data_IF_137148318408
#
_entry.id   IF_137148318408
#
_cell.length_a   1.000
_cell.length_b   1.000
_cell.length_c   1.000
_cell.angle_alpha   90.00
_cell.angle_beta   90.00
_cell.angle_gamma   90.00
#
_symmetry.space_group_name_H-M   'P 1'
#
loop_
_entity.id
_entity.type
_entity.pdbx_description
1 polymer ?
#
# COMPACT_ATOMS: atom_id res chain seq x y z
N UNK A 1 26.44 -8.90 8.42
CA UNK A 1 26.15 -7.88 7.60
C UNK A 1 25.34 -7.00 8.22
N UNK A 2 26.30 -5.38 7.91
CA UNK A 2 25.80 -3.70 8.06
C UNK A 2 24.52 -4.04 7.69
N UNK A 3 23.43 -3.68 8.76
CA UNK A 3 22.15 -2.93 9.03
C UNK A 3 21.89 -2.01 8.17
N UNK A 4 21.75 -1.98 7.09
CA UNK A 4 21.43 -0.88 6.05
C UNK A 4 20.07 -0.09 6.19
N UNK A 5 19.79 1.14 6.22
CA UNK A 5 18.39 1.79 6.43
C UNK A 5 17.80 1.91 4.70
N UNK A 6 16.48 1.05 4.89
CA UNK A 6 16.49 1.22 3.54
C UNK A 6 14.95 1.61 3.61
N UNK A 7 14.51 2.59 2.30
CA UNK A 7 13.31 3.57 1.76
C UNK A 7 12.87 2.79 0.73
N UNK A 8 11.51 2.44 0.74
CA UNK A 8 10.59 1.83 -0.11
C UNK A 8 9.71 2.43 -0.83
N UNK A 9 10.15 3.19 -2.03
CA UNK A 9 9.96 4.56 -2.84
C UNK A 9 8.18 4.29 -3.05
N UNK A 10 8.11 2.94 -3.55
CA UNK A 10 6.98 2.22 -4.18
C UNK A 10 6.04 1.57 -3.41
N UNK A 11 5.54 1.49 -2.96
CA UNK A 11 4.40 -0.11 -2.60
C UNK A 11 2.33 0.58 -2.39
N UNK A 12 2.01 -0.28 -2.72
CA UNK A 12 0.84 -0.79 -2.75
C UNK A 12 0.07 -1.46 -1.65
N UNK A 13 -1.28 -0.82 -1.35
CA UNK A 13 -2.02 -1.38 -0.07
C UNK A 13 -3.58 -1.24 -1.31
N UNK A 14 -4.52 -2.43 -0.85
CA UNK A 14 -5.36 -2.38 -1.15
C UNK A 14 -6.80 -3.58 -0.39
N UNK A 15 -8.45 -2.81 -0.43
CA UNK A 15 -8.65 -3.44 0.73
C UNK A 15 -10.22 -4.01 -0.04
N UNK A 16 -10.13 -5.16 -0.73
CA UNK A 16 -11.43 -5.18 -1.40
C UNK A 16 -12.69 -5.90 -0.46
N UNK A 17 -12.48 -5.88 0.62
CA UNK A 17 -13.88 -6.05 1.60
C UNK A 17 -14.83 -4.84 1.57
N UNK A 18 -14.29 -3.50 1.58
CA UNK A 18 -14.78 -2.23 1.31
C UNK A 18 -14.64 -1.33 0.09
N UNK A 19 -13.85 -1.53 -0.55
CA UNK A 19 -13.66 -0.80 -1.82
C UNK A 19 -13.49 -1.47 -2.72
N UNK A 20 -13.67 -0.97 -4.54
CA UNK A 20 -13.44 -1.53 -5.30
C UNK A 20 -12.70 -0.75 -6.18
N UNK A 21 -11.72 -2.07 -6.89
CA UNK A 21 -10.51 -1.68 -7.68
C UNK A 21 -11.07 -2.73 -9.25
N UNK A 22 -11.28 -1.97 -10.19
CA UNK A 22 -11.81 -2.63 -11.35
C UNK A 22 -11.01 -3.19 -12.21
N UNK A 23 -9.61 -3.55 -11.61
CA UNK A 23 -8.43 -4.39 -12.37
C UNK A 23 -8.06 -5.67 -11.51
N UNK A 24 -8.88 -5.43 -10.00
CA UNK A 24 -8.63 -6.61 -9.27
C UNK A 24 -9.76 -7.37 -8.81
N UNK A 25 -10.92 -6.35 -8.90
CA UNK A 25 -12.24 -6.58 -8.07
C UNK A 25 -13.01 -7.73 -9.30
N UNK A 26 -12.70 -7.29 -10.48
CA UNK A 26 -13.31 -7.85 -11.64
C UNK A 26 -12.80 -9.30 -12.31
N UNK A 27 -11.97 -9.50 -11.42
CA UNK A 27 -11.11 -11.00 -11.84
C UNK A 27 -9.82 -10.69 -12.60
N UNK A 28 -9.75 -11.93 -13.16
CA UNK A 28 -7.96 -11.88 -13.32
C UNK A 28 -8.34 -11.37 -14.88
N UNK A 29 -7.93 -10.35 -15.49
CA UNK A 29 -7.20 -10.10 -17.06
C UNK A 29 -6.12 -10.71 -17.48
N UNK A 30 -6.11 -10.30 -18.96
CA UNK A 30 -4.61 -10.73 -19.68
C UNK A 30 -3.76 -9.30 -19.06
N UNK A 31 -2.71 -9.32 -18.67
CA UNK A 31 -1.66 -8.28 -18.08
C UNK A 31 -0.23 -8.05 -18.80
N UNK A 32 0.34 -7.32 -18.81
CA UNK A 32 1.69 -7.44 -19.08
C UNK A 32 2.57 -8.46 -17.62
N UNK A 33 2.55 -8.27 -16.96
CA UNK A 33 3.09 -8.93 -15.82
C UNK A 33 2.27 -10.19 -15.12
N UNK A 34 1.32 -10.68 -16.24
CA UNK A 34 1.20 -12.29 -16.24
C UNK A 34 -0.29 -12.52 -15.21
N UNK A 35 -0.15 -13.53 -14.63
CA UNK A 35 -1.04 -14.11 -13.29
C UNK A 35 -0.96 -13.48 -12.64
N UNK A 36 -2.01 -12.75 -12.26
CA UNK A 36 -1.99 -12.20 -11.00
C UNK A 36 -2.92 -12.45 -9.83
N UNK A 37 -3.51 -13.82 -9.88
CA UNK A 37 -4.30 -14.61 -9.19
C UNK A 37 -3.85 -14.71 -7.38
N UNK A 38 -3.04 -14.26 -7.54
CA UNK A 38 -2.11 -14.83 -5.97
C UNK A 38 -2.09 -13.58 -5.27
N UNK A 39 -2.77 -12.28 -6.00
CA UNK A 39 -2.69 -11.51 -5.05
C UNK A 39 -4.18 -10.25 -4.97
N UNK A 40 -4.62 -11.38 -5.70
CA UNK A 40 -6.37 -10.97 -5.59
C UNK A 40 -6.96 -11.42 -3.93
N UNK A 41 -6.76 -10.68 -3.34
CA UNK A 41 -6.83 -10.77 -1.70
C UNK A 41 -6.98 -9.50 -1.34
N UNK A 42 -7.47 -9.02 -0.22
CA UNK A 42 -6.55 -7.63 0.63
C UNK A 42 -5.82 -7.97 1.44
N UNK A 43 -4.64 -6.47 1.01
CA UNK A 43 -3.19 -6.78 1.58
C UNK A 43 -3.40 -5.37 2.04
N UNK A 44 -3.47 -5.00 3.82
CA UNK A 44 -2.92 -4.17 4.38
C UNK A 44 -1.94 -3.70 4.86
N UNK A 45 -2.02 -2.86 5.80
CA UNK A 45 -0.58 -2.01 6.10
C UNK A 45 0.16 -3.46 7.14
N UNK A 46 -0.72 -4.09 7.67
CA UNK A 46 -0.45 -5.05 8.58
C UNK A 46 0.52 -5.99 7.99
N UNK A 47 -0.05 -6.32 6.52
CA UNK A 47 0.84 -7.45 6.01
C UNK A 47 2.05 -7.08 5.64
N UNK A 48 2.10 -5.61 4.90
CA UNK A 48 2.93 -5.30 4.59
C UNK A 48 4.48 -4.89 5.43
N UNK A 49 3.66 -4.63 6.23
CA UNK A 49 4.71 -4.70 7.92
C UNK A 49 5.35 -5.89 8.23
N UNK A 50 4.31 -7.33 8.23
CA UNK A 50 5.12 -8.80 8.28
C UNK A 50 5.85 -9.13 6.87
N UNK A 51 5.67 -8.38 5.78
CA UNK A 51 6.71 -8.97 5.02
C UNK A 51 7.64 -8.34 4.89
N UNK A 52 8.01 -6.92 5.99
CA UNK A 52 8.88 -6.01 5.82
C UNK A 52 10.38 -6.14 7.41
N UNK A 53 9.35 -7.28 7.72
CA UNK A 53 9.84 -7.17 9.48
C UNK A 53 11.60 -7.60 9.45
N UNK A 54 11.99 -8.15 8.77
CA UNK A 54 13.59 -8.59 8.79
C UNK A 54 14.07 -7.49 7.75
N UNK A 55 13.57 -6.57 7.29
CA UNK A 55 14.23 -5.27 6.81
C UNK A 55 14.53 -4.46 7.49
N UNK A 56 15.07 -3.36 7.81
CA UNK A 56 15.39 -2.10 7.69
C UNK A 56 15.00 -0.87 7.64
N UNK A 57 13.30 -1.59 7.08
CA UNK A 57 12.28 -0.19 6.13
C UNK A 57 12.51 0.81 7.80
N UNK A 58 13.01 1.83 6.92
CA UNK A 58 12.75 2.73 8.00
C UNK A 58 11.58 3.92 7.26
N UNK A 59 11.38 3.90 5.97
CA UNK A 59 10.28 4.58 5.42
C UNK A 59 9.40 3.85 3.71
N UNK A 60 8.35 4.38 3.71
CA UNK A 60 7.95 3.86 2.65
C UNK A 60 6.81 4.52 1.97
N UNK A 61 6.73 4.72 0.91
CA UNK A 61 6.10 5.97 0.13
C UNK A 61 4.44 5.15 -0.49
N UNK A 62 2.99 5.31 -0.06
CA UNK A 62 2.43 4.09 -0.93
C UNK A 62 1.49 5.10 -1.97
N UNK A 63 1.81 4.26 -3.13
CA UNK A 63 1.06 4.78 -4.36
C UNK A 63 -0.37 4.61 -4.17
N UNK A 64 -1.42 5.06 -4.99
CA UNK A 64 -2.72 4.78 -5.58
C UNK A 64 -2.54 3.47 -6.69
N UNK A 65 -3.60 2.56 -6.65
CA UNK A 65 -3.46 1.35 -7.11
C UNK A 65 -4.25 1.01 -7.60
N UNK A 66 -4.83 2.04 -8.77
CA UNK A 66 -6.01 2.07 -9.35
C UNK A 66 -7.73 1.60 -8.71
N UNK A 67 -7.72 2.72 -7.45
CA UNK A 67 -9.01 2.74 -7.25
C UNK A 67 -10.59 3.36 -7.97
N UNK A 68 -11.57 2.90 -7.21
CA UNK A 68 -12.37 3.46 -8.14
C UNK A 68 -12.27 4.54 -8.57
N UNK A 69 -12.43 4.97 -9.81
CA UNK A 69 -12.72 6.34 -10.88
C UNK A 69 -13.57 6.77 -10.66
N UNK A 70 -14.73 6.25 -10.22
CA UNK A 70 -16.03 7.41 -9.87
C UNK A 70 -15.89 7.25 -8.51
N UNK A 71 -14.96 7.09 -7.61
CA UNK A 71 -14.82 7.75 -5.90
C UNK A 71 -13.20 7.87 -5.39
N UNK A 72 -13.18 9.45 -6.19
CA UNK A 72 -11.94 9.86 -6.32
C UNK A 72 -12.01 10.66 -4.85
N UNK A 73 -12.44 10.97 -4.35
CA UNK A 73 -12.47 11.52 -2.35
C UNK A 73 -12.28 10.07 -1.77
N UNK A 74 -13.08 9.20 -1.87
CA UNK A 74 -12.46 7.69 -1.09
C UNK A 74 -11.32 7.59 -1.31
N UNK A 75 -10.65 7.30 -2.62
CA UNK A 75 -9.20 6.80 -2.70
C UNK A 75 -7.81 8.38 -2.00
N UNK A 76 -8.95 8.79 -1.69
CA UNK A 76 -7.59 10.07 -1.06
C UNK A 76 -8.10 10.40 0.33
N UNK A 77 -8.50 9.89 0.53
CA UNK A 77 -9.65 9.27 2.09
C UNK A 77 -8.93 8.05 2.57
N UNK A 78 -8.81 6.74 1.79
CA UNK A 78 -8.07 5.62 1.58
C UNK A 78 -6.53 6.07 1.59
N UNK A 79 -5.93 6.95 1.23
CA UNK A 79 -4.46 7.37 1.37
C UNK A 79 -4.28 7.76 2.54
N UNK A 80 -4.61 8.53 3.06
CA UNK A 80 -4.58 10.03 4.07
C UNK A 80 -4.62 8.79 5.13
N UNK A 81 -5.94 8.09 5.15
CA UNK A 81 -6.16 7.22 6.72
C UNK A 81 -5.52 5.99 6.72
N UNK A 82 -4.81 5.51 5.91
CA UNK A 82 -3.60 4.75 6.12
C UNK A 82 -2.42 5.02 6.53
N UNK A 83 -1.65 5.90 6.12
CA UNK A 83 -0.60 7.28 6.49
C UNK A 83 -1.04 7.75 7.76
N UNK A 84 -1.86 7.72 8.30
CA UNK A 84 -2.03 8.48 9.97
C UNK A 84 -1.78 7.72 11.11
N UNK A 85 -2.53 5.84 10.35
CA UNK A 85 -2.57 4.63 11.74
C UNK A 85 -0.75 3.84 11.60
N UNK A 86 0.11 4.66 12.74
CA UNK A 86 1.56 4.19 12.68
C UNK A 86 2.05 3.87 11.86
N UNK A 87 3.26 5.02 11.53
CA UNK A 87 4.01 4.18 10.46
C UNK A 87 5.72 4.13 11.25
N UNK A 88 5.93 4.73 12.45
CA UNK A 88 7.42 4.49 12.99
C UNK A 88 6.74 4.72 14.86
N UNK A 89 8.13 4.21 15.28
CA UNK A 89 7.93 3.97 16.89
C UNK A 89 8.38 5.80 17.17
N UNK A 90 8.09 6.12 18.40
CA UNK A 90 8.13 7.44 18.76
C UNK A 90 8.99 8.82 17.74
N UNK A 91 10.15 8.11 17.42
CA UNK A 91 11.67 8.98 17.33
C UNK A 91 11.36 9.55 15.41
N UNK A 92 10.47 8.84 14.76
CA UNK A 92 10.40 9.35 13.45
C UNK A 92 8.57 9.91 13.24
N UNK A 93 7.96 10.75 13.56
CA UNK A 93 7.03 11.04 13.32
C UNK A 93 7.44 13.01 12.73
N UNK A 94 7.57 12.52 10.84
CA UNK A 94 7.30 13.40 10.26
C UNK A 94 7.87 12.43 8.84
N UNK A 95 6.65 12.56 7.81
CA UNK A 95 6.11 12.94 6.79
C UNK A 95 5.07 12.47 6.36
N UNK A 96 3.94 12.56 6.40
CA UNK A 96 2.49 12.38 5.22
C UNK A 96 2.99 13.75 4.61
N UNK A 97 3.28 14.53 3.66
CA UNK A 97 2.64 15.71 2.99
C UNK A 97 2.39 15.17 1.66
N UNK A 98 1.18 15.11 1.53
CA UNK A 98 0.26 14.86 0.56
C UNK A 98 0.55 16.50 -0.62
N UNK A 99 0.43 16.72 -1.57
CA UNK A 99 0.79 17.91 -2.17
C UNK A 99 -0.29 19.18 -2.19
#
# INVERSE_FOLDING_TARGET
MSDIAIIDPHFHLWDLETNYYPWLSDGVKPSAFGDYTAINKTYLVGDFLADAKNRNLVKAVHLDVGFDPQEPRRRDQMAAGRCGQAWFPPRHRRLCRLP
#
